data_IF_599470634891
#
_entry.id   IF_599470634891
#
_cell.length_a   1.000
_cell.length_b   1.000
_cell.length_c   1.000
_cell.angle_alpha   90.00
_cell.angle_beta   90.00
_cell.angle_gamma   90.00
#
_symmetry.space_group_name_H-M   'P 1'
#
loop_
_entity.id
_entity.type
_entity.pdbx_description
1 polymer ?
#
# COMPACT_ATOMS: atom_id res chain seq x y z
N UNK A 1 -0.19 9.09 -24.25
CA UNK A 1 -0.38 8.41 -23.26
C UNK A 1 -1.09 8.80 -21.83
N UNK A 2 -1.98 9.27 -21.70
CA UNK A 2 -2.67 9.98 -20.95
C UNK A 2 -1.96 9.96 -19.82
N UNK A 3 -1.69 10.67 -18.49
CA UNK A 3 -0.74 10.47 -17.28
C UNK A 3 -2.26 11.44 -16.54
N UNK A 4 -2.74 10.35 -15.87
CA UNK A 4 -3.82 10.73 -14.80
C UNK A 4 -3.33 11.61 -13.64
N UNK A 5 -3.97 12.66 -13.80
CA UNK A 5 -2.87 14.05 -12.90
C UNK A 5 -4.39 13.91 -12.01
N UNK A 6 -4.17 14.20 -11.13
CA UNK A 6 -5.07 14.16 -9.73
C UNK A 6 -4.11 15.22 -8.59
N UNK A 7 -3.71 16.25 -8.48
CA UNK A 7 -3.13 16.91 -8.14
C UNK A 7 -3.76 17.35 -6.50
N UNK A 8 -4.75 17.22 -6.18
CA UNK A 8 -5.82 17.20 -5.22
C UNK A 8 -6.27 16.01 -5.09
N UNK A 9 -6.38 15.02 -5.14
CA UNK A 9 -6.06 13.66 -4.55
C UNK A 9 -5.75 13.37 -3.00
N UNK A 10 -6.83 13.40 -2.16
CA UNK A 10 -6.19 13.83 -0.60
C UNK A 10 -6.43 11.83 -0.39
N UNK A 11 -7.70 11.51 -0.89
CA UNK A 11 -7.88 9.98 -0.23
C UNK A 11 -8.44 9.18 -1.67
N UNK A 12 -7.12 8.19 -1.35
CA UNK A 12 -7.45 6.90 -2.49
C UNK A 12 -7.92 5.39 -1.11
N UNK A 13 -8.87 5.34 -2.22
CA UNK A 13 -9.45 3.95 -1.75
C UNK A 13 -9.69 2.62 -2.33
N UNK A 14 -9.04 1.95 -2.70
CA UNK A 14 -9.05 0.40 -3.50
C UNK A 14 -9.71 -0.58 -2.52
N UNK A 15 -10.56 -0.95 -3.36
CA UNK A 15 -11.51 -2.63 -2.77
C UNK A 15 -11.63 -3.41 -3.58
N UNK A 16 -11.16 -4.93 -3.58
CA UNK A 16 -11.60 -5.35 -4.49
C UNK A 16 -11.41 -5.41 -5.90
N UNK A 17 -10.03 -4.65 -6.18
CA UNK A 17 -9.80 -4.44 -7.31
C UNK A 17 -8.12 -5.33 -7.94
N UNK A 18 -7.90 -5.78 -9.04
CA UNK A 18 -6.58 -6.10 -9.62
C UNK A 18 -5.86 -4.85 -10.15
N UNK A 19 -4.71 -4.21 -10.10
CA UNK A 19 -4.30 -3.77 -11.00
C UNK A 19 -2.73 -3.60 -11.02
N UNK A 20 -1.98 -3.06 -12.19
CA UNK A 20 -0.51 -3.07 -12.49
C UNK A 20 -0.14 -2.13 -11.44
N UNK A 21 1.26 -2.88 -11.18
CA UNK A 21 1.93 -2.02 -10.05
C UNK A 21 2.41 -0.65 -10.61
N UNK A 22 2.66 -0.16 -12.26
CA UNK A 22 3.30 1.03 -12.28
C UNK A 22 2.26 2.17 -12.78
N UNK A 23 1.26 1.25 -12.91
CA UNK A 23 0.48 2.68 -13.01
C UNK A 23 -0.71 3.10 -11.55
N UNK A 24 -0.24 2.18 -10.52
CA UNK A 24 -0.78 2.29 -9.04
C UNK A 24 0.66 3.66 -8.56
N UNK A 25 2.31 2.73 -8.98
CA UNK A 25 2.93 4.03 -8.13
C UNK A 25 2.78 5.30 -9.34
N UNK A 26 2.16 5.25 -10.68
CA UNK A 26 1.84 6.54 -11.16
C UNK A 26 0.92 7.41 -10.44
N UNK A 27 0.00 6.69 -10.36
CA UNK A 27 -1.07 7.23 -9.46
C UNK A 27 -0.65 8.23 -7.94
N UNK A 28 0.12 7.43 -7.49
CA UNK A 28 0.53 7.87 -6.06
C UNK A 28 1.74 9.12 -6.82
N UNK A 29 2.47 9.29 -7.63
CA UNK A 29 3.42 10.22 -7.76
C UNK A 29 2.35 11.54 -8.29
N UNK A 30 1.44 11.27 -8.85
CA UNK A 30 0.44 12.15 -9.38
C UNK A 30 -0.72 12.72 -8.79
N UNK A 31 -0.48 12.57 -7.27
CA UNK A 31 -1.39 12.60 -5.78
C UNK A 31 -0.67 13.12 -5.15
N UNK A 32 0.24 14.58 -5.10
CA UNK A 32 1.47 14.68 -3.77
C UNK A 32 0.33 15.23 -2.94
N UNK A 33 -0.27 15.22 -2.80
CA UNK A 33 -1.03 15.86 -1.49
C UNK A 33 -2.08 14.80 -0.58
N UNK A 34 -2.16 13.08 -1.11
CA UNK A 34 -2.58 11.84 -0.66
C UNK A 34 -2.00 11.83 0.68
N UNK A 35 -2.89 11.99 1.35
CA UNK A 35 -3.05 12.03 2.86
C UNK A 35 -3.36 10.64 3.77
N UNK A 36 -4.65 9.81 2.97
CA UNK A 36 -5.42 8.67 3.36
C UNK A 36 -5.24 7.72 2.14
N UNK A 37 -4.53 6.66 2.29
CA UNK A 37 -4.17 5.47 1.51
C UNK A 37 -5.16 3.87 2.25
N UNK A 38 -6.26 3.16 1.33
CA UNK A 38 -6.72 2.29 1.71
C UNK A 38 -6.93 1.59 0.92
N UNK A 39 -6.23 -0.28 1.08
CA UNK A 39 -5.66 -1.12 0.04
C UNK A 39 -6.45 -2.25 0.43
N UNK A 40 -7.48 -2.97 0.41
CA UNK A 40 -8.32 -4.07 1.01
C UNK A 40 -8.60 -4.47 -0.43
N UNK A 41 -8.36 -6.16 -0.09
CA UNK A 41 -8.54 -7.28 -1.09
C UNK A 41 -8.20 -7.28 -2.30
N UNK A 42 -6.95 -6.63 -2.55
CA UNK A 42 -6.81 -6.02 -3.65
C UNK A 42 -5.53 -7.10 -4.49
N UNK A 43 -5.33 -7.42 -5.90
CA UNK A 43 -4.67 -8.26 -6.48
C UNK A 43 -3.64 -7.08 -7.43
N UNK A 44 -2.29 -7.12 -6.94
CA UNK A 44 -1.04 -6.17 -7.90
C UNK A 44 -0.16 -7.15 -8.95
N UNK A 45 -0.73 -6.75 -9.57
CA UNK A 45 0.62 -7.51 -10.66
C UNK A 45 1.69 -6.95 -11.35
N UNK A 46 2.57 -7.72 -11.56
CA UNK A 46 3.89 -7.43 -11.99
C UNK A 46 5.14 -7.82 -10.88
N UNK A 47 4.89 -7.77 -9.50
CA UNK A 47 6.13 -8.19 -8.49
C UNK A 47 5.70 -8.45 -7.61
N UNK A 48 6.69 -9.42 -6.29
CA UNK A 48 6.56 -9.50 -5.27
C UNK A 48 6.43 -8.95 -4.47
N UNK A 49 6.70 -7.46 -4.22
CA UNK A 49 6.59 -6.17 -3.44
C UNK A 49 6.04 -4.92 -4.05
N UNK A 50 5.34 -3.72 -3.03
CA UNK A 50 4.86 -2.59 -3.39
C UNK A 50 5.57 -1.99 -2.43
N UNK A 51 6.38 -0.73 -3.08
CA UNK A 51 7.30 -0.13 -2.47
C UNK A 51 6.38 1.48 -2.66
N UNK A 52 5.67 1.98 -1.20
CA UNK A 52 4.54 3.58 -0.65
C UNK A 52 5.88 4.53 -0.58
N UNK A 53 5.96 5.57 -1.45
CA UNK A 53 6.86 6.58 -0.75
C UNK A 53 6.17 7.57 -0.69
N UNK A 54 5.63 8.26 0.28
CA UNK A 54 4.15 9.58 0.11
C UNK A 54 4.61 10.67 1.27
N UNK A 55 5.13 11.35 1.20
CA UNK A 55 5.46 12.47 2.42
C UNK A 55 4.04 13.01 2.97
N UNK A 56 3.01 13.28 2.30
CA UNK A 56 2.08 13.77 3.14
C UNK A 56 1.15 12.90 3.30
N UNK A 57 1.38 11.35 3.14
CA UNK A 57 0.49 10.17 4.04
C UNK A 57 0.68 9.85 5.32
N UNK A 58 -0.57 10.34 5.98
CA UNK A 58 -0.85 9.99 7.63
C UNK A 58 -1.95 8.75 7.58
N UNK A 59 -2.51 8.69 6.72
CA UNK A 59 -3.47 7.26 7.20
C UNK A 59 -3.21 5.93 5.89
N UNK A 60 -2.87 5.04 6.76
CA UNK A 60 -2.46 3.90 6.16
C UNK A 60 -3.36 2.53 6.16
N UNK A 61 -4.24 2.35 5.57
CA UNK A 61 -4.61 1.16 5.78
C UNK A 61 -4.61 -0.17 4.57
N UNK A 62 -4.34 -1.45 5.21
CA UNK A 62 -3.70 -2.26 4.77
C UNK A 62 -4.45 -3.69 4.70
N UNK A 63 -5.14 -4.70 3.86
CA UNK A 63 -6.02 -5.86 4.46
C UNK A 63 -5.84 -7.00 2.70
N UNK A 64 -5.38 -8.04 2.81
CA UNK A 64 -5.37 -9.06 2.28
C UNK A 64 -5.41 -8.35 0.33
N UNK A 65 -3.84 -7.71 0.94
CA UNK A 65 -3.41 -7.46 -0.37
C UNK A 65 -2.31 -8.80 -0.95
N UNK A 66 -2.34 -9.23 -2.43
CA UNK A 66 -1.75 -10.60 -3.18
C UNK A 66 -1.52 -10.06 -4.62
N UNK A 67 -0.23 -10.81 -4.56
CA UNK A 67 0.43 -10.81 -5.89
C UNK A 67 -0.10 -12.05 -6.76
N UNK A 68 -0.19 -10.93 -8.29
CA UNK A 68 -0.75 -12.15 -9.41
C UNK A 68 0.18 -11.81 -10.14
N UNK A 69 1.20 -13.18 -10.28
CA UNK A 69 1.85 -13.45 -11.63
C UNK A 69 1.23 -14.28 -13.05
N UNK A 70 1.59 -13.60 -13.65
CA UNK A 70 0.47 -13.72 -14.99
C UNK A 70 1.04 -15.57 -15.89
N UNK A 71 1.64 -15.94 -15.10
CA UNK A 71 2.63 -17.64 -15.53
C UNK A 71 2.07 -18.35 -13.87
N UNK A 72 1.51 -17.99 -12.93
CA UNK A 72 1.12 -18.98 -12.08
C UNK A 72 -0.09 -19.28 -11.31
N UNK A 73 -1.00 -20.07 -11.68
CA UNK A 73 -2.45 -20.26 -10.83
C UNK A 73 -2.81 -20.05 -9.35
N UNK A 74 -1.43 -19.63 -8.64
CA UNK A 74 -1.39 -19.67 -7.10
C UNK A 74 -0.90 -17.96 -7.17
N UNK A 75 -2.01 -16.82 -6.74
CA UNK A 75 -1.86 -15.71 -5.60
C UNK A 75 -0.60 -15.62 -4.51
N UNK A 76 0.26 -15.26 -4.48
CA UNK A 76 0.90 -15.34 -3.34
C UNK A 76 0.90 -13.88 -2.63
N UNK A 77 0.91 -13.84 -1.54
CA UNK A 77 1.10 -12.69 -0.46
C UNK A 77 2.22 -12.06 -1.30
N UNK A 78 1.70 -10.28 -1.28
CA UNK A 78 2.28 -9.37 -1.71
C UNK A 78 3.09 -8.92 -0.08
N UNK A 79 4.61 -8.25 -0.37
CA UNK A 79 5.20 -7.72 0.89
C UNK A 79 5.04 -6.22 0.63
N UNK A 80 5.09 -5.73 1.53
CA UNK A 80 4.69 -3.68 1.44
C UNK A 80 5.72 -3.24 2.13
N UNK A 81 6.67 -1.94 1.45
CA UNK A 81 7.17 -1.39 2.12
C UNK A 81 6.56 0.41 2.12
N UNK A 82 6.55 0.56 3.28
CA UNK A 82 6.00 2.11 3.16
C UNK A 82 7.29 3.01 4.11
N UNK A 83 7.57 4.27 3.03
CA UNK A 83 8.20 4.91 3.47
C UNK A 83 7.28 6.58 3.80
N UNK A 84 6.53 6.72 4.63
CA UNK A 84 5.99 8.12 4.99
C UNK A 84 6.23 8.89 6.31
N UNK A 85 6.91 9.83 6.42
CA UNK A 85 7.57 10.19 7.29
C UNK A 85 6.44 10.96 8.14
N UNK A 86 5.15 11.43 7.58
CA UNK A 86 4.07 12.28 8.23
C UNK A 86 3.08 10.93 8.72
N UNK A 87 3.42 9.69 8.72
CA UNK A 87 2.45 8.61 8.76
C UNK A 87 1.94 8.55 10.72
N UNK A 88 0.70 8.84 10.75
CA UNK A 88 0.10 9.07 11.86
C UNK A 88 -0.22 7.17 12.79
N UNK A 89 -0.66 7.28 11.37
CA UNK A 89 -1.83 5.57 11.87
C UNK A 89 -1.37 4.45 10.72
N UNK A 90 -1.21 3.16 10.99
CA UNK A 90 -1.26 2.29 10.10
C UNK A 90 -2.08 1.65 10.22
N UNK A 91 -3.04 0.24 10.07
CA UNK A 91 -3.93 -0.58 10.53
C UNK A 91 -3.31 -1.41 9.68
N UNK A 92 -2.89 -3.18 9.65
CA UNK A 92 -2.76 -3.96 9.15
C UNK A 92 -3.67 -4.92 9.38
N UNK A 93 -4.37 -5.83 8.02
CA UNK A 93 -5.36 -7.02 8.76
C UNK A 93 -4.73 -8.04 7.81
N UNK A 94 -3.63 -8.63 8.44
CA UNK A 94 -2.69 -9.70 8.08
C UNK A 94 -3.32 -10.81 7.49
N UNK A 95 -3.24 -11.60 6.36
CA UNK A 95 -4.15 -13.13 6.68
C UNK A 95 -2.62 -13.74 7.05
N UNK A 96 -2.61 -14.90 7.28
CA UNK A 96 -2.15 -15.78 7.99
C UNK A 96 -0.42 -16.23 7.56
N UNK A 97 -0.35 -15.58 6.04
CA UNK A 97 1.03 -16.01 5.51
C UNK A 97 1.44 -14.33 5.24
N UNK A 98 1.18 -13.13 5.60
CA UNK A 98 1.73 -11.89 5.19
C UNK A 98 3.01 -11.05 6.19
N UNK A 99 3.70 -10.62 5.42
CA UNK A 99 4.87 -10.03 6.07
C UNK A 99 4.59 -8.23 6.07
N UNK A 100 4.58 -7.21 6.40
CA UNK A 100 4.66 -6.16 6.06
C UNK A 100 5.71 -5.59 7.05
N UNK A 101 6.63 -4.56 6.42
CA UNK A 101 7.66 -4.08 7.21
C UNK A 101 7.21 -2.27 7.32
N UNK A 102 7.42 -1.43 7.98
CA UNK A 102 7.11 0.10 8.06
C UNK A 102 8.54 0.21 8.42
N UNK A 103 8.90 1.76 7.65
CA UNK A 103 10.55 2.02 8.54
C UNK A 103 9.96 3.45 8.46
N UNK A 104 10.76 4.28 9.86
CA UNK A 104 10.78 5.62 10.52
C UNK A 104 9.38 5.78 10.73
N UNK A 105 9.17 5.35 12.07
CA UNK A 105 7.98 5.54 12.93
C UNK A 105 8.60 6.67 13.96
N UNK A 106 8.66 7.85 13.80
CA UNK A 106 8.61 8.94 15.10
C UNK A 106 7.47 8.90 16.27
N UNK A 107 6.36 8.35 15.44
CA UNK A 107 4.72 8.56 16.69
C UNK A 107 3.90 7.61 16.36
N UNK A 108 4.10 6.44 15.20
CA UNK A 108 2.57 5.84 14.92
C UNK A 108 1.71 5.12 15.70
N UNK A 109 0.90 5.04 15.17
CA UNK A 109 -0.30 4.28 16.03
C UNK A 109 -0.55 3.18 15.31
N UNK A 110 0.06 2.15 15.84
CA UNK A 110 -0.14 0.71 14.98
C UNK A 110 -1.31 -0.10 15.29
N UNK A 111 -2.43 -0.29 14.83
CA UNK A 111 -3.79 -0.82 14.48
C UNK A 111 -3.60 -2.03 13.91
N UNK A 112 -2.59 -2.93 14.36
CA UNK A 112 -2.75 -4.35 13.59
C UNK A 112 -3.26 -5.44 14.03
N UNK A 113 -3.47 -6.86 13.56
CA UNK A 113 -4.40 -7.63 14.34
C UNK A 113 -3.12 -8.83 14.55
N UNK A 114 -1.57 -8.55 14.20
CA UNK A 114 -0.16 -9.52 14.38
C UNK A 114 0.53 -8.21 14.43
N UNK A 115 1.79 -8.43 15.40
CA UNK A 115 3.15 -7.88 15.31
C UNK A 115 3.49 -7.85 14.14
N UNK A 116 3.95 -5.99 13.81
CA UNK A 116 4.17 -5.66 12.91
C UNK A 116 5.91 -5.62 12.64
N UNK A 117 7.07 -6.20 12.19
CA UNK A 117 8.52 -6.14 12.70
C UNK A 117 8.46 -4.51 12.50
N UNK A 118 9.19 -3.99 13.50
CA UNK A 118 9.95 -2.34 13.16
C UNK A 118 11.60 -2.68 13.09
N UNK A 119 12.18 -1.96 12.29
CA UNK A 119 13.87 -1.80 12.14
C UNK A 119 14.42 -1.58 13.83
#
# INVERSE_FOLDING_TARGET
MNSLNLPNLNTLHLQALSFGLKKFIQLLSSSPVLETLVIINCGVNGEDYIDISHSHLEHFVIDKVFTCKRDSSKSKVCNIRASAPNLRTVSCKADTRSEYSVDELSSIVIMADRDIKMP
#
